data_IF_530470723599
#
_entry.id   IF_530470723599
#
_cell.length_a   1.000
_cell.length_b   1.000
_cell.length_c   1.000
_cell.angle_alpha   90.00
_cell.angle_beta   90.00
_cell.angle_gamma   90.00
#
_symmetry.space_group_name_H-M   'P 1'
#
loop_
_entity.id
_entity.type
_entity.pdbx_description
1 polymer ?
#
# COMPACT_ATOMS: atom_id res chain seq x y z
N UNK A 1 12.12 40.57 -40.66
CA UNK A 1 10.82 39.89 -39.35
C UNK A 1 10.16 38.21 -39.93
N UNK A 2 11.64 37.69 -39.41
CA UNK A 2 11.26 36.07 -39.88
C UNK A 2 10.14 35.57 -38.50
N UNK A 3 8.74 35.42 -39.22
CA UNK A 3 7.77 34.88 -38.31
C UNK A 3 8.45 32.67 -38.10
N UNK A 4 8.66 32.46 -37.03
CA UNK A 4 8.57 30.94 -36.57
C UNK A 4 7.82 30.58 -36.87
N UNK A 5 7.53 29.69 -37.68
CA UNK A 5 6.11 28.61 -37.72
C UNK A 5 5.50 27.88 -36.06
N UNK A 6 4.47 27.51 -35.58
CA UNK A 6 4.48 27.36 -34.30
C UNK A 6 4.33 25.84 -34.37
N UNK A 7 4.63 25.33 -33.47
CA UNK A 7 5.60 24.10 -33.24
C UNK A 7 4.65 22.73 -33.47
N UNK A 8 4.42 21.91 -34.08
CA UNK A 8 3.76 20.76 -34.41
C UNK A 8 2.67 20.10 -32.88
N UNK A 9 1.62 20.46 -33.39
CA UNK A 9 0.96 19.71 -32.71
C UNK A 9 0.27 18.17 -32.84
N UNK A 10 0.51 17.14 -31.86
CA UNK A 10 0.83 15.83 -32.05
C UNK A 10 2.12 14.94 -32.02
N UNK A 11 2.59 15.81 -31.25
CA UNK A 11 3.87 14.29 -30.55
C UNK A 11 2.87 14.67 -28.57
N UNK A 12 2.44 13.78 -28.34
CA UNK A 12 2.09 13.56 -26.95
C UNK A 12 3.12 12.21 -27.04
N UNK A 13 4.14 12.06 -26.35
CA UNK A 13 4.58 11.20 -25.75
C UNK A 13 3.82 10.17 -25.50
N UNK A 14 3.25 9.16 -26.37
CA UNK A 14 2.88 8.10 -25.53
C UNK A 14 4.28 7.28 -25.24
N UNK A 15 4.66 7.89 -24.05
CA UNK A 15 5.08 7.00 -22.70
C UNK A 15 4.27 5.49 -23.27
N UNK A 16 5.25 4.80 -23.93
CA UNK A 16 4.59 3.04 -23.70
C UNK A 16 5.03 3.01 -22.21
N UNK A 17 3.89 2.61 -21.58
CA UNK A 17 3.64 2.22 -20.15
C UNK A 17 4.31 1.29 -19.72
N UNK A 18 5.91 0.79 -19.53
CA UNK A 18 6.12 -0.76 -19.58
C UNK A 18 5.16 -1.20 -18.83
N UNK A 19 4.78 -2.85 -19.33
CA UNK A 19 3.46 -3.51 -18.75
C UNK A 19 3.67 -3.85 -17.51
N UNK A 20 3.75 -3.24 -16.44
CA UNK A 20 3.54 -3.16 -15.42
C UNK A 20 3.54 -5.52 -15.39
N UNK A 21 4.73 -5.58 -14.33
CA UNK A 21 4.49 -7.54 -14.14
C UNK A 21 3.60 -7.57 -13.02
N UNK A 22 2.53 -8.79 -13.44
CA UNK A 22 1.72 -8.78 -12.57
C UNK A 22 2.70 -10.11 -11.55
N UNK A 23 2.33 -8.99 -9.83
CA UNK A 23 3.38 -9.50 -9.09
C UNK A 23 2.11 -10.55 -8.05
N UNK A 24 2.70 -11.74 -7.55
CA UNK A 24 2.34 -12.79 -6.95
C UNK A 24 1.77 -12.52 -5.46
N UNK A 25 0.78 -12.39 -4.51
CA UNK A 25 1.03 -12.11 -3.59
C UNK A 25 0.83 -13.16 -2.47
N UNK A 26 0.63 -13.36 -1.17
CA UNK A 26 -0.16 -13.95 -0.26
C UNK A 26 0.31 -15.73 -0.77
N UNK A 27 1.10 -16.05 -0.98
CA UNK A 27 1.86 -17.56 -1.78
C UNK A 27 0.59 -17.35 -3.42
N UNK A 28 0.45 -16.58 -3.68
CA UNK A 28 -0.28 -16.37 -4.86
C UNK A 28 -1.94 -16.33 -5.31
N UNK A 29 -2.50 -16.16 -4.00
CA UNK A 29 -3.68 -15.70 -3.73
C UNK A 29 -4.09 -14.60 -4.09
N UNK A 30 -3.47 -13.77 -4.12
CA UNK A 30 -3.54 -12.54 -4.40
C UNK A 30 -2.61 -11.93 -5.62
N UNK A 31 -3.14 -11.18 -7.19
CA UNK A 31 -2.11 -10.52 -7.65
C UNK A 31 -2.58 -9.12 -7.96
N UNK A 32 -1.53 -8.41 -7.88
CA UNK A 32 -1.80 -6.91 -8.59
C UNK A 32 -0.37 -6.39 -9.68
N UNK A 33 -0.60 -5.44 -10.17
CA UNK A 33 0.78 -4.71 -11.06
C UNK A 33 1.46 -3.65 -10.25
N UNK A 34 2.23 -3.46 -10.38
CA UNK A 34 3.45 -2.38 -9.92
C UNK A 34 4.76 -2.67 -10.72
N UNK A 35 5.45 -1.19 -10.58
CA UNK A 35 6.81 -1.34 -11.08
C UNK A 35 7.76 -1.99 -10.25
N UNK A 36 8.81 -2.54 -11.26
CA UNK A 36 10.01 -3.63 -11.09
C UNK A 36 10.60 -2.86 -9.98
N UNK A 37 10.95 -1.86 -9.87
CA UNK A 37 11.60 -0.70 -8.70
C UNK A 37 11.25 -1.02 -7.16
N UNK A 38 10.26 -1.59 -7.13
CA UNK A 38 9.64 -2.15 -5.74
C UNK A 38 9.95 -3.35 -5.45
N UNK A 39 10.71 -3.85 -4.78
CA UNK A 39 11.35 -4.80 -3.70
C UNK A 39 10.65 -5.53 -3.14
N UNK A 40 10.44 -6.76 -2.76
CA UNK A 40 9.75 -7.64 -1.49
C UNK A 40 10.57 -7.36 -0.14
N UNK A 41 10.18 -7.30 0.69
CA UNK A 41 10.93 -7.34 2.08
C UNK A 41 10.79 -8.78 2.52
N UNK A 42 11.58 -9.54 2.45
CA UNK A 42 11.42 -10.74 3.11
C UNK A 42 11.48 -10.95 4.46
N UNK A 43 10.83 -10.99 5.50
CA UNK A 43 10.87 -11.43 6.68
C UNK A 43 9.88 -10.85 7.80
N UNK A 44 8.77 -11.36 8.05
CA UNK A 44 7.74 -10.90 9.12
C UNK A 44 6.87 -11.74 9.72
N UNK A 45 7.70 -12.41 10.80
CA UNK A 45 7.11 -13.32 11.97
C UNK A 45 7.11 -12.30 13.31
N UNK A 46 6.58 -11.23 13.42
CA UNK A 46 5.75 -10.84 14.37
C UNK A 46 5.36 -9.34 14.76
N UNK A 47 4.17 -9.38 14.92
CA UNK A 47 3.36 -8.51 15.50
C UNK A 47 3.50 -7.15 14.48
N UNK A 48 2.06 -7.53 14.26
CA UNK A 48 1.12 -5.88 14.39
C UNK A 48 1.72 -4.56 15.17
N UNK A 49 1.51 -2.81 14.95
CA UNK A 49 2.01 -1.77 15.52
C UNK A 49 3.36 -1.55 15.19
N UNK A 50 3.67 -1.75 14.32
CA UNK A 50 5.22 -1.22 14.17
C UNK A 50 5.61 -1.32 12.67
N UNK A 51 5.20 -0.91 11.54
CA UNK A 51 5.52 -1.04 10.35
C UNK A 51 6.40 0.13 9.72
N UNK A 52 6.78 0.80 10.87
CA UNK A 52 8.11 1.84 10.98
C UNK A 52 8.76 1.60 11.38
N UNK A 53 9.09 0.29 12.37
CA UNK A 53 10.35 0.14 13.29
C UNK A 53 11.54 -0.52 12.06
N UNK A 54 10.99 -1.15 11.34
CA UNK A 54 12.02 -1.96 10.71
C UNK A 54 13.17 -1.80 9.56
N UNK A 55 12.97 -0.29 8.81
CA UNK A 55 13.69 0.38 8.32
C UNK A 55 15.18 0.80 8.67
N UNK A 56 15.52 0.42 9.87
CA UNK A 56 16.62 1.28 10.13
C UNK A 56 17.35 0.13 10.99
N UNK A 57 16.69 -0.51 11.76
CA UNK A 57 17.34 -1.28 12.89
C UNK A 57 17.32 -3.12 12.46
N UNK A 58 17.54 -2.89 11.22
CA UNK A 58 18.02 -4.51 11.17
C UNK A 58 18.91 -4.86 9.22
N UNK A 59 20.21 -4.04 9.35
CA UNK A 59 21.41 -4.47 8.90
C UNK A 59 22.17 -5.21 9.78
N UNK A 60 22.02 -5.54 11.31
CA UNK A 60 23.13 -6.08 12.23
C UNK A 60 22.36 -7.11 13.26
N UNK A 61 22.81 -8.20 12.54
CA UNK A 61 22.85 -9.72 13.69
C UNK A 61 21.75 -10.44 13.71
N UNK A 62 21.64 -11.39 12.73
CA UNK A 62 21.49 -12.57 13.61
C UNK A 62 22.24 -13.93 12.42
N UNK A 63 22.45 -14.51 13.00
CA UNK A 63 22.89 -16.38 12.08
C UNK A 63 22.21 -16.87 11.88
N UNK A 64 21.79 -17.85 10.98
CA UNK A 64 21.17 -18.92 10.75
C UNK A 64 20.83 -19.70 12.14
N UNK A 65 19.84 -19.98 12.39
CA UNK A 65 19.33 -21.38 13.11
C UNK A 65 17.82 -21.98 12.86
N UNK A 66 18.26 -22.88 12.72
CA UNK A 66 17.00 -23.83 12.28
C UNK A 66 15.98 -23.89 12.96
N UNK A 67 14.65 -24.09 12.72
CA UNK A 67 13.33 -24.29 13.18
C UNK A 67 12.22 -24.72 12.58
N UNK A 68 12.56 -25.53 12.12
CA UNK A 68 11.63 -26.95 11.50
C UNK A 68 10.22 -26.83 12.79
N UNK A 69 9.77 -26.35 12.98
CA UNK A 69 9.01 -26.90 13.56
C UNK A 69 8.15 -25.30 14.38
N UNK A 70 7.43 -25.22 13.24
CA UNK A 70 6.70 -23.53 13.62
C UNK A 70 5.61 -23.22 12.74
N UNK A 71 4.01 -23.79 12.64
CA UNK A 71 2.55 -23.74 11.30
C UNK A 71 2.99 -22.27 10.98
N UNK A 72 3.41 -22.17 9.50
CA UNK A 72 3.36 -21.09 9.23
C UNK A 72 1.86 -20.78 8.52
N UNK A 73 2.09 -19.41 9.72
CA UNK A 73 0.35 -18.88 9.62
C UNK A 73 0.76 -18.00 8.16
N UNK A 74 0.30 -17.78 7.41
CA UNK A 74 0.31 -16.86 5.70
C UNK A 74 0.44 -15.74 6.37
N UNK A 75 1.71 -14.83 5.99
CA UNK A 75 1.84 -13.63 6.24
C UNK A 75 0.83 -12.48 5.88
N UNK A 76 -0.30 -11.77 6.76
CA UNK A 76 -1.20 -11.00 6.35
C UNK A 76 -0.43 -9.86 6.28
N UNK A 77 0.44 -9.59 6.05
CA UNK A 77 0.54 -8.30 5.15
C UNK A 77 2.36 -8.57 4.30
N UNK A 78 2.20 -7.60 3.72
CA UNK A 78 3.76 -7.69 2.15
C UNK A 78 3.35 -5.92 2.21
N UNK A 79 4.90 -6.29 2.24
CA UNK A 79 6.25 -4.67 2.23
C UNK A 79 6.84 -4.97 0.90
N UNK A 80 6.52 -3.94 0.17
CA UNK A 80 7.74 -3.16 -1.05
C UNK A 80 7.91 -2.26 -0.90
N UNK A 81 9.29 -1.71 -1.33
CA UNK A 81 10.40 -0.60 -1.26
C UNK A 81 10.93 -0.34 -2.36
N UNK A 82 10.87 0.75 -2.61
CA UNK A 82 11.92 1.17 -3.25
C UNK A 82 13.38 2.14 -2.90
N UNK A 83 14.25 1.52 -2.35
CA UNK A 83 15.38 2.20 -1.96
C UNK A 83 16.11 3.64 -2.27
N UNK A 84 15.63 3.60 -4.06
CA UNK A 84 16.94 4.91 -4.04
C UNK A 84 15.76 5.65 -3.89
N UNK A 85 14.34 5.99 -3.43
CA UNK A 85 13.29 7.02 -3.64
C UNK A 85 13.38 7.00 -2.04
N UNK A 86 12.97 5.91 -1.24
CA UNK A 86 12.48 5.94 -0.06
C UNK A 86 11.09 5.58 0.09
N UNK A 87 10.53 5.18 -1.35
CA UNK A 87 9.00 4.93 -1.29
C UNK A 87 8.99 3.75 -0.98
N UNK A 88 7.58 3.32 -0.56
CA UNK A 88 7.23 1.97 0.05
C UNK A 88 5.36 1.67 0.23
N UNK A 89 5.10 0.59 -0.84
CA UNK A 89 3.30 0.02 -0.89
C UNK A 89 3.59 -1.03 0.01
N UNK A 90 2.87 -1.33 0.87
CA UNK A 90 1.89 -2.26 1.86
C UNK A 90 0.77 -2.25 1.58
N UNK A 91 0.75 -4.29 1.41
CA UNK A 91 -0.78 -4.78 1.77
C UNK A 91 -0.89 -5.56 2.67
N UNK A 92 -1.93 -5.06 3.05
CA UNK A 92 -2.31 -6.13 4.20
C UNK A 92 -3.62 -6.56 4.29
N UNK A 93 -4.55 -7.69 5.58
CA UNK A 93 -5.22 -7.78 5.18
C UNK A 93 -5.71 -8.54 6.85
N UNK A 94 -6.89 -7.38 7.07
CA UNK A 94 -7.49 -6.92 8.20
C UNK A 94 -8.96 -7.62 8.47
N UNK A 95 -9.23 -7.95 9.62
CA UNK A 95 -10.67 -8.19 10.26
C UNK A 95 -11.57 -6.78 9.70
N UNK A 96 -12.94 -7.28 9.14
CA UNK A 96 -13.39 -5.91 8.53
C UNK A 96 -14.55 -4.83 9.43
N UNK A 97 -14.20 -3.77 9.88
CA UNK A 97 -14.76 -3.03 10.75
C UNK A 97 -15.89 -2.84 10.69
N UNK A 98 -16.93 -3.41 11.34
CA UNK A 98 -18.07 -3.57 11.16
C UNK A 98 -18.72 -2.10 11.27
N UNK A 99 -17.87 -1.36 12.56
CA UNK A 99 -18.18 0.51 13.20
C UNK A 99 -17.78 1.22 12.07
N UNK A 100 -17.09 0.60 11.25
CA UNK A 100 -17.07 1.84 10.34
C UNK A 100 -17.98 1.47 8.92
N UNK A 101 -18.41 3.04 8.41
CA UNK A 101 -19.17 3.20 7.07
C UNK A 101 -18.36 3.02 5.90
N UNK A 102 -18.69 2.21 5.18
CA UNK A 102 -18.28 1.90 3.99
C UNK A 102 -17.59 3.39 3.11
N UNK A 103 -18.82 4.44 2.84
CA UNK A 103 -18.16 5.73 2.70
C UNK A 103 -17.19 5.94 3.86
N UNK A 104 -15.90 6.76 3.38
CA UNK A 104 -15.15 7.17 4.25
C UNK A 104 -13.86 5.68 5.44
N UNK A 105 -14.33 5.07 5.10
CA UNK A 105 -13.63 3.93 5.64
C UNK A 105 -11.69 3.97 5.42
N UNK A 106 -11.59 4.45 3.62
CA UNK A 106 -10.02 4.84 3.70
C UNK A 106 -10.07 5.84 4.93
N UNK A 107 -10.70 7.20 4.96
CA UNK A 107 -10.23 8.21 5.89
C UNK A 107 -10.45 8.16 6.90
N UNK A 108 -11.36 6.81 7.79
CA UNK A 108 -10.98 6.27 8.83
C UNK A 108 -9.59 5.70 9.26
N UNK A 109 -8.48 4.64 8.28
CA UNK A 109 -7.83 4.01 8.52
C UNK A 109 -6.50 5.28 8.28
N UNK A 110 -6.41 6.20 7.52
CA UNK A 110 -5.67 7.21 7.35
C UNK A 110 -5.78 7.71 8.37
N UNK A 111 -6.57 8.08 9.51
CA UNK A 111 -6.59 8.74 10.32
C UNK A 111 -6.22 8.17 11.80
N UNK A 112 -6.57 6.99 11.49
CA UNK A 112 -5.77 5.49 12.20
C UNK A 112 -4.59 5.66 12.28
N UNK A 113 -3.80 5.50 10.99
CA UNK A 113 -2.54 5.45 10.58
C UNK A 113 -1.96 6.90 11.15
N UNK A 114 -2.65 8.37 11.02
CA UNK A 114 -1.89 9.33 11.41
C UNK A 114 -2.08 9.66 13.46
N UNK A 115 -2.86 8.92 14.36
CA UNK A 115 -2.88 9.11 15.32
C UNK A 115 -1.59 8.17 15.94
N UNK A 116 -1.28 7.01 15.26
CA UNK A 116 -0.28 5.79 15.35
C UNK A 116 1.14 6.44 14.87
N UNK A 117 1.06 7.33 13.87
CA UNK A 117 2.52 8.23 14.06
C UNK A 117 2.79 9.38 14.48
N UNK A 118 1.74 9.47 15.19
CA UNK A 118 2.02 11.08 16.59
C UNK A 118 1.72 12.14 15.07
N UNK A 119 1.17 11.96 13.78
CA UNK A 119 0.99 12.67 13.02
C UNK A 119 -0.11 13.37 12.74
N UNK A 120 -1.27 13.87 13.39
CA UNK A 120 -2.61 14.63 13.86
C UNK A 120 -2.41 15.83 13.42
N UNK A 121 -1.40 16.34 13.00
CA UNK A 121 -1.27 18.14 13.05
C UNK A 121 -1.42 18.37 11.68
N UNK A 122 -1.58 17.24 10.82
CA UNK A 122 -1.18 18.12 9.44
C UNK A 122 -2.28 17.20 8.19
N UNK A 123 -2.86 16.87 8.24
CA UNK A 123 -3.69 15.98 7.44
C UNK A 123 -4.75 16.82 6.22
N UNK A 124 -3.99 17.31 5.34
CA UNK A 124 -5.01 18.25 3.75
C UNK A 124 -5.76 15.92 3.67
N UNK A 125 -6.47 15.98 3.99
CA UNK A 125 -7.02 14.66 3.62
C UNK A 125 -7.44 15.04 2.08
N UNK A 126 -7.43 14.63 0.64
CA UNK A 126 -8.25 14.82 -0.25
C UNK A 126 -9.01 13.04 -0.55
N UNK A 127 -10.00 13.31 -0.35
CA UNK A 127 -10.93 12.02 -0.41
C UNK A 127 -11.42 11.58 -1.71
N UNK A 128 -10.96 10.46 -1.73
CA UNK A 128 -11.14 10.17 -3.89
C UNK A 128 -12.05 9.10 -3.82
N UNK A 129 -13.20 9.39 -4.50
CA UNK A 129 -14.32 8.54 -4.83
C UNK A 129 -14.29 7.13 -4.52
N UNK A 130 -16.05 6.82 -4.28
CA UNK A 130 -15.97 5.57 -3.60
C UNK A 130 -16.47 4.86 -5.26
N UNK A 131 -16.38 3.83 -4.97
CA UNK A 131 -15.90 3.02 -6.50
C UNK A 131 -16.86 1.91 -6.15
N UNK A 132 -17.89 0.77 -6.70
CA UNK A 132 -18.18 -0.74 -6.63
C UNK A 132 -16.57 -1.49 -7.74
N UNK A 133 -16.52 -2.59 -6.32
CA UNK A 133 -15.65 -3.30 -7.43
C UNK A 133 -15.66 -4.51 -8.14
N UNK A 134 -16.18 -3.68 -9.31
CA UNK A 134 -16.51 -4.74 -10.56
C UNK A 134 -15.48 -6.06 -10.40
N UNK A 135 -15.96 -7.10 -10.18
CA UNK A 135 -14.97 -8.61 -10.39
C UNK A 135 -14.94 -8.68 -8.72
N UNK A 136 -14.60 -8.18 -7.43
CA UNK A 136 -13.81 -8.52 -6.43
C UNK A 136 -15.75 -9.03 -5.45
N UNK A 137 -16.53 -9.41 -6.28
CA UNK A 137 -17.34 -9.90 -5.28
C UNK A 137 -17.03 -11.30 -5.09
N UNK A 138 -17.80 -11.80 -3.90
CA UNK A 138 -18.12 -13.32 -3.70
C UNK A 138 -19.22 -13.70 -3.38
N UNK A 139 -19.51 -14.58 -3.83
CA UNK A 139 -21.16 -15.38 -4.29
C UNK A 139 -22.24 -14.39 -4.21
N UNK A 140 -22.13 -13.46 -5.13
CA UNK A 140 -22.69 -11.92 -5.57
C UNK A 140 -23.07 -11.08 -4.39
N UNK A 141 -22.12 -10.94 -3.41
CA UNK A 141 -21.87 -9.66 -2.14
C UNK A 141 -20.63 -9.15 -2.91
N UNK A 142 -21.21 -8.11 -2.72
CA UNK A 142 -20.49 -6.47 -3.52
C UNK A 142 -19.00 -6.46 -2.67
N UNK A 143 -18.09 -6.27 -3.26
CA UNK A 143 -17.01 -5.48 -2.64
C UNK A 143 -16.99 -3.67 -2.77
N UNK A 144 -16.69 -3.53 -1.86
CA UNK A 144 -16.56 -1.69 -2.26
C UNK A 144 -15.15 -1.09 -1.75
N UNK A 145 -14.20 -0.30 -2.63
CA UNK A 145 -13.33 0.31 -2.84
C UNK A 145 -13.30 1.78 -2.11
N UNK A 146 -12.93 2.13 -1.43
CA UNK A 146 -12.53 3.84 -0.78
C UNK A 146 -10.99 4.01 -0.90
N UNK A 147 -11.01 5.31 -1.26
CA UNK A 147 -9.15 5.60 -1.10
C UNK A 147 -9.30 7.17 -0.65
N UNK A 148 -7.99 7.41 -0.14
CA UNK A 148 -8.03 8.88 0.50
C UNK A 148 -6.75 8.57 0.48
N UNK A 149 -6.12 10.12 0.71
CA UNK A 149 -4.39 10.83 0.64
C UNK A 149 -4.30 11.82 1.41
N UNK A 150 -3.36 11.43 1.84
CA UNK A 150 -2.79 12.63 3.09
C UNK A 150 -1.50 12.62 2.99
N UNK A 151 -1.05 14.46 3.93
CA UNK A 151 0.43 14.47 3.93
C UNK A 151 0.54 14.46 5.53
N UNK A 152 1.85 13.44 5.86
CA UNK A 152 1.96 13.30 7.02
C UNK A 152 3.26 13.85 7.48
N UNK A 153 4.03 14.67 8.75
CA UNK A 153 5.26 14.70 9.52
C UNK A 153 5.42 13.29 10.04
N UNK A 154 6.22 12.52 9.75
CA UNK A 154 6.40 11.03 10.07
C UNK A 154 8.01 10.55 10.57
N UNK A 155 8.26 10.01 11.54
CA UNK A 155 9.66 10.02 12.04
C UNK A 155 9.61 8.64 11.56
N UNK A 156 10.97 8.09 11.11
CA UNK A 156 11.02 6.11 11.53
C UNK A 156 11.72 6.30 12.65
N UNK A 157 11.05 5.23 13.06
CA UNK A 157 10.93 4.49 14.57
C UNK A 157 11.28 5.31 15.57
N UNK A 158 12.35 5.49 16.50
CA UNK A 158 12.36 6.54 17.94
C UNK A 158 13.38 7.49 17.61
N UNK A 159 13.41 8.50 16.50
CA UNK A 159 14.47 9.56 16.12
C UNK A 159 13.79 10.39 16.85
N UNK A 160 12.77 10.37 16.90
CA UNK A 160 11.72 12.34 17.73
C UNK A 160 11.53 12.72 16.85
N UNK A 161 10.72 14.04 17.12
CA UNK A 161 10.41 15.09 16.60
C UNK A 161 11.16 16.17 15.05
N UNK A 162 12.27 16.36 15.28
CA UNK A 162 13.48 16.63 14.44
C UNK A 162 14.15 15.98 13.35
N UNK A 163 13.44 14.34 13.34
CA UNK A 163 13.96 13.80 11.83
C UNK A 163 12.62 13.47 11.25
N UNK A 164 11.44 13.96 12.02
CA UNK A 164 10.27 13.63 10.91
C UNK A 164 10.48 14.07 9.22
N UNK A 165 10.27 13.09 8.52
CA UNK A 165 10.46 13.15 7.00
C UNK A 165 8.47 13.70 6.89
N UNK A 166 8.32 14.93 5.89
CA UNK A 166 7.14 14.59 5.29
C UNK A 166 7.08 13.75 4.36
N UNK A 167 5.84 12.92 4.12
CA UNK A 167 5.36 11.81 3.61
C UNK A 167 4.16 12.18 3.44
N UNK A 168 3.90 11.91 1.84
CA UNK A 168 2.38 12.04 1.30
C UNK A 168 1.92 10.38 1.27
N UNK A 169 1.16 10.44 1.82
CA UNK A 169 0.35 8.79 2.42
C UNK A 169 -1.26 8.93 1.48
N UNK A 170 -0.84 7.59 0.70
CA UNK A 170 -2.31 6.97 -0.38
C UNK A 170 -2.66 5.81 0.18
N UNK A 171 -4.06 5.60 0.38
CA UNK A 171 -4.18 4.64 1.60
C UNK A 171 -5.85 3.89 0.50
N UNK A 172 -6.07 3.01 -0.06
CA UNK A 172 -6.95 2.52 -0.48
C UNK A 172 -7.54 1.02 0.52
N UNK A 173 -8.86 0.92 1.17
CA UNK A 173 -9.59 0.15 1.74
C UNK A 173 -10.52 -0.55 0.46
N UNK A 174 -10.10 -1.92 0.47
CA UNK A 174 -11.46 -2.64 -0.07
C UNK A 174 -11.78 -3.57 0.58
N UNK A 175 -12.74 -3.47 0.58
CA UNK A 175 -13.79 -4.27 1.50
C UNK A 175 -14.53 -5.32 0.86
N UNK A 176 -13.97 -6.77 1.75
CA UNK A 176 -14.47 -7.80 0.95
C UNK A 176 -15.20 -8.45 1.77
N UNK A 177 -16.76 -7.89 1.99
CA UNK A 177 -18.02 -8.04 2.90
C UNK A 177 -18.41 -9.63 2.61
N UNK A 178 -18.24 -9.75 1.56
CA UNK A 178 -18.04 -11.73 1.35
C UNK A 178 -17.61 -12.73 2.68
N UNK A 179 -16.32 -11.92 2.97
CA UNK A 179 -15.55 -13.24 3.27
C UNK A 179 -14.99 -11.99 5.40
N UNK A 180 -15.84 -11.05 4.88
CA UNK A 180 -15.51 -9.95 6.31
C UNK A 180 -14.02 -9.60 6.28
N UNK A 181 -13.61 -9.32 4.78
CA UNK A 181 -11.57 -9.03 5.26
C UNK A 181 -12.12 -7.31 4.63
N UNK A 182 -11.46 -6.62 4.95
CA UNK A 182 -10.74 -5.26 4.60
C UNK A 182 -9.10 -5.29 4.18
N UNK A 183 -9.26 -5.29 2.81
CA UNK A 183 -7.81 -5.30 2.45
C UNK A 183 -7.25 -4.27 2.35
N UNK A 184 -6.21 -3.50 3.17
CA UNK A 184 -5.74 -2.57 2.76
C UNK A 184 -4.73 -2.23 2.11
N UNK A 185 -4.17 -0.86 1.64
CA UNK A 185 -3.49 -0.73 0.33
C UNK A 185 -2.73 0.61 0.99
N UNK A 186 -1.84 0.65 1.62
CA UNK A 186 -0.80 2.01 2.00
C UNK A 186 0.25 2.09 0.97
N UNK A 187 0.25 3.20 0.23
CA UNK A 187 1.12 4.25 -0.60
C UNK A 187 2.50 4.94 0.19
N UNK A 188 3.60 5.03 0.35
CA UNK A 188 4.40 6.22 0.82
C UNK A 188 5.26 7.25 -0.33
N UNK A 189 5.25 7.94 -0.09
CA UNK A 189 5.65 9.32 -1.03
C UNK A 189 6.83 10.21 -0.11
N UNK A 190 7.79 9.96 0.39
CA UNK A 190 8.16 11.44 0.81
C UNK A 190 8.18 12.39 0.57
N UNK A 191 8.05 13.56 0.45
CA UNK A 191 8.15 15.01 -0.07
C UNK A 191 9.10 16.14 0.50
N UNK A 192 9.46 15.69 1.70
CA UNK A 192 11.22 15.73 2.49
C UNK A 192 11.54 15.19 3.22
N UNK A 193 12.79 15.13 2.86
CA UNK A 193 13.83 14.18 4.31
C UNK A 193 14.69 14.98 5.17
N UNK A 194 14.29 14.32 6.28
CA UNK A 194 14.72 15.53 7.52
C UNK A 194 16.51 15.33 7.26
N UNK A 195 17.50 16.29 7.46
CA UNK A 195 18.54 15.51 7.90
C UNK A 195 19.20 14.83 8.93
N UNK A 196 18.22 14.95 9.99
CA UNK A 196 18.64 13.94 11.24
C UNK A 196 17.59 12.89 10.75
N UNK A 197 16.95 12.27 9.67
CA UNK A 197 16.05 10.89 9.59
C UNK A 197 17.87 10.05 9.15
N UNK A 198 17.22 8.84 9.45
CA UNK A 198 18.23 7.71 8.81
C UNK A 198 17.61 7.88 7.11
N UNK A 199 16.73 7.79 6.52
CA UNK A 199 16.74 8.40 5.11
C UNK A 199 17.55 8.85 4.75
N UNK A 200 18.35 9.76 4.97
CA UNK A 200 19.52 11.03 4.77
C UNK A 200 20.25 10.16 4.42
N UNK A 201 20.98 8.94 4.76
CA UNK A 201 21.85 8.84 4.76
C UNK A 201 21.99 7.59 3.43
N UNK A 202 20.92 7.29 2.94
CA UNK A 202 20.47 6.45 1.84
C UNK A 202 20.37 7.23 1.04
N UNK A 203 19.15 8.03 0.83
CA UNK A 203 18.66 8.79 -0.44
C UNK A 203 19.18 10.25 -0.45
N UNK A 204 19.50 11.24 0.48
CA UNK A 204 20.15 12.28 0.76
C UNK A 204 19.30 13.16 1.58
N UNK A 205 19.13 14.09 2.62
CA UNK A 205 18.38 14.93 2.80
C UNK A 205 17.73 16.40 1.85
N UNK A 206 17.14 17.25 2.20
CA UNK A 206 16.14 17.75 2.13
C UNK A 206 14.71 17.72 0.75
N UNK A 207 14.53 18.36 -0.04
CA UNK A 207 13.13 18.21 -0.85
C UNK A 207 13.71 16.69 -1.80
N UNK A 208 12.95 16.13 -1.95
CA UNK A 208 12.84 15.32 -2.91
C UNK A 208 12.35 15.14 -4.41
N UNK A 209 13.08 14.84 -5.23
CA UNK A 209 12.86 14.98 -6.51
C UNK A 209 11.41 14.10 -6.85
N UNK A 210 10.45 15.06 -7.44
CA UNK A 210 9.05 13.56 -8.13
C UNK A 210 9.87 13.14 -8.85
N UNK A 211 8.68 11.88 -8.93
CA UNK A 211 9.38 10.74 -9.13
C UNK A 211 9.13 11.03 -11.51
N UNK A 212 8.12 11.67 -11.52
CA UNK A 212 7.90 11.81 -12.76
C UNK A 212 9.31 12.51 -13.39
N UNK A 213 9.93 13.71 -12.65
CA UNK A 213 11.21 14.42 -12.89
C UNK A 213 12.28 13.26 -13.47
N UNK A 214 12.17 12.18 -12.57
CA UNK A 214 12.98 11.53 -13.30
C UNK A 214 13.23 10.18 -13.47
N UNK A 215 12.30 10.52 -14.72
CA UNK A 215 11.68 9.57 -15.27
C UNK A 215 11.05 8.27 -15.09
N UNK A 216 10.80 8.10 -13.79
CA UNK A 216 9.90 7.24 -12.91
C UNK A 216 8.51 6.98 -12.94
N UNK A 217 7.79 6.46 -12.21
CA UNK A 217 6.09 6.41 -12.42
C UNK A 217 5.82 7.39 -10.71
N UNK A 218 5.06 8.03 -11.17
CA UNK A 218 4.40 8.77 -9.89
C UNK A 218 4.26 7.64 -8.86
N UNK A 219 4.08 7.95 -8.12
CA UNK A 219 3.39 6.92 -6.59
C UNK A 219 1.94 6.76 -6.56
N UNK A 220 1.74 8.09 -6.67
CA UNK A 220 -0.01 8.42 -7.38
C UNK A 220 -0.50 7.35 -8.27
N UNK A 221 0.38 6.97 -9.54
CA UNK A 221 0.03 6.43 -10.15
C UNK A 221 0.00 4.70 -10.45
N UNK A 222 1.33 4.25 -9.61
CA UNK A 222 1.60 3.19 -8.77
C UNK A 222 0.12 2.74 -8.03
N UNK A 223 0.29 3.55 -7.30
CA UNK A 223 -0.75 3.33 -6.11
C UNK A 223 -2.23 3.10 -6.92
N UNK A 224 -2.47 3.98 -8.04
CA UNK A 224 -3.51 3.64 -9.00
C UNK A 224 -4.09 2.28 -9.64
N UNK A 225 -2.85 2.14 -10.19
CA UNK A 225 -2.37 0.61 -10.56
C UNK A 225 -2.55 -0.58 -10.07
N UNK A 226 -2.46 -0.48 -8.38
CA UNK A 226 -1.96 -1.47 -7.84
C UNK A 226 -3.86 -1.94 -7.21
N UNK A 227 -4.57 -0.46 -7.28
CA UNK A 227 -5.82 -0.62 -6.77
C UNK A 227 -7.21 -1.14 -7.99
N UNK A 228 -6.65 -0.63 -9.36
CA UNK A 228 -7.37 -0.96 -10.82
C UNK A 228 -7.26 -2.74 -10.93
N UNK A 229 -5.58 -2.97 -10.53
CA UNK A 229 -5.36 -4.24 -11.48
C UNK A 229 -5.41 -5.65 -10.11
N UNK A 230 -5.83 -5.49 -9.03
CA UNK A 230 -6.17 -6.18 -7.79
C UNK A 230 -7.19 -7.47 -7.98
N UNK A 231 -6.66 -8.27 -7.86
CA UNK A 231 -7.70 -9.29 -8.07
C UNK A 231 -7.12 -10.53 -7.36
N UNK A 232 -8.61 -11.22 -6.49
CA UNK A 232 -7.98 -12.35 -5.87
C UNK A 232 -8.27 -13.26 -6.49
N UNK A 233 -7.12 -14.56 -7.02
CA UNK A 233 -7.25 -15.31 -7.61
C UNK A 233 -7.75 -17.15 -6.37
N UNK A 234 -7.50 -16.82 -5.36
CA UNK A 234 -7.91 -17.84 -4.48
C UNK A 234 -8.44 -17.54 -3.26
N UNK A 235 -9.59 -17.47 -3.31
CA UNK A 235 -10.60 -17.31 -2.12
C UNK A 235 -10.53 -18.00 -0.74
N UNK A 236 -9.57 -19.17 -0.79
CA UNK A 236 -9.56 -19.73 0.38
C UNK A 236 -8.21 -19.49 1.07
N UNK A 237 -7.63 -18.32 0.60
CA UNK A 237 -6.92 -17.30 1.35
C UNK A 237 -7.73 -16.77 2.63
N UNK A 238 -9.00 -16.80 2.94
CA UNK A 238 -10.04 -15.74 3.75
C UNK A 238 -10.97 -16.61 4.45
N UNK A 239 -10.05 -18.03 4.23
CA UNK A 239 -10.99 -19.30 5.34
C UNK A 239 -12.18 -19.52 4.55
N UNK A 240 -12.08 -20.66 4.98
CA UNK A 240 -13.36 -21.73 4.49
C UNK A 240 -14.77 -21.50 5.39
N UNK A 241 -15.66 -20.02 4.87
CA UNK A 241 -16.23 -19.57 5.38
C UNK A 241 -17.45 -20.29 4.49
N UNK A 242 -18.24 -21.39 5.72
CA UNK A 242 -19.42 -21.93 5.49
C UNK A 242 -20.21 -22.52 3.92
N UNK A 243 -19.59 -23.98 3.68
CA UNK A 243 -20.68 -25.22 3.54
C UNK A 243 -21.45 -25.14 4.26
N UNK A 244 -22.21 -24.24 4.14
CA UNK A 244 -24.07 -24.84 4.89
C UNK A 244 -25.19 -24.97 3.86
N UNK A 245 -25.17 -25.67 3.11
CA UNK A 245 -26.00 -26.07 2.10
C UNK A 245 -26.85 -26.99 2.85
N UNK A 246 -28.18 -26.78 2.48
CA UNK A 246 -29.37 -26.95 3.45
C UNK A 246 -29.59 -28.55 3.75
N UNK A 247 -29.58 -28.89 5.04
CA UNK A 247 -30.33 -30.29 5.14
C UNK A 247 -32.06 -29.93 4.78
N UNK A 248 -32.23 -29.74 3.82
CA UNK A 248 -33.72 -30.26 3.50
C UNK A 248 -33.60 -32.03 3.31
N UNK A 249 -34.23 -31.89 5.16
CA UNK A 249 -34.64 -33.55 5.50
C UNK A 249 -36.28 -33.14 6.05
N UNK A 250 -37.27 -33.52 5.40
CA UNK A 250 -37.75 -34.69 4.82
C UNK A 250 -38.09 -35.47 5.32
N UNK A 251 -39.68 -35.44 6.71
CA UNK A 251 -40.50 -36.25 6.73
C UNK A 251 -41.51 -35.39 7.40
#
# INVERSE_FOLDING_TARGET
>A
MMRYPPPPKDNMYFIEMEPFPQRQLFGGAISTSFPIRFEVCFNFSFWSLFVYHVYCLFLMTFQLQDVSNIREVPDHQEVFVDPERDESLIIELLEMKHDVADNGSATWFLQDLATEQGAEGNIVTEQSAVFEAEGLGYRNTPSVITTAAAQMAISKGRQGREAQNLVKVYLANLRLKGVQTDVLITAYEPVFISPSSESAQSVGAGLTVPAADSGRTPMVDVFKQVVTTFRINDWNLFGSAATTEGNFGGS
#
